data_IF_712399265594
#
_entry.id   IF_712399265594
#
_cell.length_a   1.000
_cell.length_b   1.000
_cell.length_c   1.000
_cell.angle_alpha   90.00
_cell.angle_beta   90.00
_cell.angle_gamma   90.00
#
_symmetry.space_group_name_H-M   'P 1'
#
loop_
_entity.id
_entity.type
_entity.pdbx_description
1 polymer ?
#
# COMPACT_ATOMS: atom_id res chain seq x y z
N UNK A 1 -13.17 4.72 29.33
CA UNK A 1 -13.46 2.88 27.99
C UNK A 1 -11.97 2.77 28.08
N UNK A 2 -12.06 1.03 28.40
CA UNK A 2 -13.49 0.47 28.75
C UNK A 2 -13.13 -0.19 27.51
N UNK A 3 -12.13 -0.49 26.87
CA UNK A 3 -12.39 -1.79 25.41
C UNK A 3 -12.04 -3.40 26.21
N UNK A 4 -12.34 -4.09 25.58
CA UNK A 4 -12.38 -5.39 26.22
C UNK A 4 -11.39 -5.72 27.16
N UNK A 5 -11.16 -6.66 28.25
CA UNK A 5 -10.11 -7.35 28.51
C UNK A 5 -9.08 -8.35 27.54
N UNK A 6 -7.97 -8.45 27.72
CA UNK A 6 -7.18 -9.70 26.84
C UNK A 6 -7.73 -11.22 26.92
N UNK A 7 -8.50 -11.78 28.26
CA UNK A 7 -9.07 -12.57 27.89
C UNK A 7 -10.34 -12.71 27.13
N UNK A 8 -10.85 -11.66 27.07
CA UNK A 8 -12.45 -11.59 27.04
C UNK A 8 -12.32 -11.27 25.20
N UNK A 9 -11.19 -10.85 24.67
CA UNK A 9 -11.21 -10.34 23.39
C UNK A 9 -10.55 -11.80 22.39
N UNK A 10 -10.04 -12.59 23.89
CA UNK A 10 -9.38 -13.94 23.17
C UNK A 10 -10.73 -15.12 23.18
N UNK A 11 -11.20 -15.04 24.19
CA UNK A 11 -12.10 -15.98 24.01
C UNK A 11 -13.41 -15.56 23.24
N UNK A 12 -13.52 -14.22 22.27
CA UNK A 12 -14.67 -14.40 21.42
C UNK A 12 -14.14 -14.32 20.17
N UNK A 13 -12.89 -13.88 20.08
CA UNK A 13 -11.91 -14.75 18.48
C UNK A 13 -12.27 -16.34 18.97
N UNK A 14 -11.65 -17.55 19.49
CA UNK A 14 -12.01 -18.49 19.54
C UNK A 14 -13.46 -18.71 19.50
N UNK A 15 -14.36 -18.41 19.85
CA UNK A 15 -15.66 -18.28 19.76
C UNK A 15 -16.33 -18.42 18.25
N UNK A 16 -15.66 -17.17 17.82
CA UNK A 16 -15.89 -16.95 16.16
C UNK A 16 -15.31 -17.89 15.51
N UNK A 17 -13.97 -18.35 15.39
CA UNK A 17 -12.90 -19.57 15.18
C UNK A 17 -13.79 -21.00 14.87
N UNK A 18 -14.59 -21.09 16.55
CA UNK A 18 -15.60 -22.33 16.05
C UNK A 18 -16.76 -22.07 16.07
N UNK A 19 -17.40 -20.88 15.97
CA UNK A 19 -18.60 -20.75 14.59
C UNK A 19 -18.53 -20.89 13.13
N UNK A 20 -17.37 -20.22 12.28
CA UNK A 20 -16.91 -20.25 11.25
C UNK A 20 -16.93 -21.61 11.04
N UNK A 21 -16.11 -22.45 11.66
CA UNK A 21 -15.71 -23.88 11.48
C UNK A 21 -17.02 -24.74 11.29
N UNK A 22 -18.42 -24.56 12.27
CA UNK A 22 -19.48 -25.45 12.28
C UNK A 22 -20.51 -24.79 11.19
N UNK A 23 -20.35 -23.29 10.83
CA UNK A 23 -21.39 -22.89 9.92
C UNK A 23 -21.25 -22.77 8.33
N UNK A 24 -19.76 -23.24 8.30
CA UNK A 24 -19.02 -22.08 7.21
C UNK A 24 -19.11 -21.11 7.08
N UNK A 25 -17.54 -20.56 6.21
CA UNK A 25 -17.53 -19.39 5.98
C UNK A 25 -16.84 -18.91 4.54
N UNK A 26 -17.29 -17.73 4.01
CA UNK A 26 -16.42 -17.22 2.91
C UNK A 26 -15.87 -16.26 2.96
N UNK A 27 -14.52 -17.14 2.68
CA UNK A 27 -13.57 -15.82 3.45
C UNK A 27 -12.32 -15.66 1.83
N UNK A 28 -13.06 -14.58 1.27
CA UNK A 28 -12.49 -14.00 -0.08
C UNK A 28 -11.56 -13.42 0.75
N UNK A 29 -10.16 -13.42 -0.67
CA UNK A 29 -9.07 -12.24 -0.15
C UNK A 29 -8.76 -12.11 1.91
N UNK A 30 -8.90 -13.01 2.09
CA UNK A 30 -8.50 -13.27 3.60
C UNK A 30 -7.10 -13.48 3.65
N UNK A 31 -5.81 -12.89 4.44
CA UNK A 31 -4.79 -13.55 4.54
C UNK A 31 -4.20 -14.11 5.78
N UNK A 32 -5.02 -15.05 5.87
CA UNK A 32 -4.36 -15.34 7.43
C UNK A 32 -3.67 -16.21 7.59
N UNK A 33 -2.76 -16.16 6.63
CA UNK A 33 -1.20 -17.09 7.13
C UNK A 33 -0.43 -15.46 7.14
N UNK A 34 -0.75 -14.43 7.27
CA UNK A 34 0.19 -12.94 7.09
C UNK A 34 0.16 -12.62 8.56
N UNK A 35 0.15 -13.53 9.72
CA UNK A 35 0.05 -13.20 10.90
C UNK A 35 1.83 -13.38 11.26
N UNK A 36 2.35 -13.05 12.14
CA UNK A 36 3.48 -13.25 12.83
C UNK A 36 3.70 -14.79 12.95
N UNK A 37 4.58 -15.34 13.13
CA UNK A 37 5.10 -17.23 12.98
C UNK A 37 4.53 -17.99 12.08
N UNK A 38 3.81 -17.69 11.19
CA UNK A 38 3.51 -18.46 9.65
C UNK A 38 4.12 -19.13 9.00
N UNK A 39 5.43 -18.20 8.80
CA UNK A 39 6.81 -18.46 7.79
C UNK A 39 6.59 -18.26 6.86
N UNK A 40 5.24 -17.09 6.84
CA UNK A 40 5.25 -15.73 5.23
C UNK A 40 6.58 -14.68 5.30
N UNK A 41 6.91 -15.20 3.83
CA UNK A 41 8.33 -14.00 3.91
C UNK A 41 7.49 -12.38 4.03
N UNK A 42 7.86 -12.08 4.63
CA UNK A 42 7.67 -10.04 4.86
C UNK A 42 7.92 -9.14 3.25
N UNK A 43 8.37 -10.06 2.16
CA UNK A 43 8.31 -9.29 0.75
C UNK A 43 7.09 -10.36 0.26
N UNK A 44 6.43 -10.56 0.45
CA UNK A 44 5.45 -11.71 -0.23
C UNK A 44 4.26 -10.92 -1.09
N UNK A 45 3.98 -9.55 -0.01
CA UNK A 45 3.02 -8.67 -0.62
C UNK A 45 4.02 -8.04 -1.70
N UNK A 46 5.01 -7.67 -1.19
CA UNK A 46 5.44 -6.18 -1.80
C UNK A 46 5.76 -6.57 -3.23
N UNK A 47 6.29 -8.38 -3.19
CA UNK A 47 6.71 -8.53 -4.41
C UNK A 47 5.54 -9.25 -5.61
N UNK A 48 4.49 -9.66 -5.19
CA UNK A 48 2.74 -9.62 -5.81
C UNK A 48 2.60 -8.36 -6.39
N UNK A 49 2.34 -7.79 -5.65
CA UNK A 49 1.73 -5.47 -6.11
C UNK A 49 3.34 -5.65 -7.11
N UNK A 50 4.69 -5.39 -6.99
CA UNK A 50 5.30 -5.37 -8.26
C UNK A 50 5.02 -6.18 -9.23
N UNK A 51 5.06 -7.21 -9.06
CA UNK A 51 4.26 -8.13 -10.64
C UNK A 51 3.10 -7.31 -10.99
N UNK A 52 2.29 -7.22 -10.48
CA UNK A 52 0.92 -6.32 -11.30
C UNK A 52 1.50 -5.30 -12.07
N UNK A 53 2.35 -4.38 -11.54
CA UNK A 53 2.82 -3.27 -12.26
C UNK A 53 3.70 -3.67 -13.38
N UNK A 54 5.02 -4.73 -13.23
CA UNK A 54 5.42 -5.56 -14.32
C UNK A 54 4.65 -6.26 -15.46
N UNK A 55 3.45 -6.56 -15.39
CA UNK A 55 2.55 -7.38 -16.31
C UNK A 55 1.94 -6.30 -16.80
N UNK A 56 1.82 -5.07 -16.62
CA UNK A 56 1.36 -3.42 -16.85
C UNK A 56 2.12 -2.89 -17.83
N UNK A 57 3.80 -3.40 -18.05
CA UNK A 57 4.77 -2.87 -18.59
C UNK A 57 5.31 -1.48 -17.99
N UNK A 58 4.90 -1.42 -16.64
CA UNK A 58 5.56 -0.60 -15.87
C UNK A 58 7.29 -1.14 -15.88
N UNK A 59 8.16 -0.08 -16.26
CA UNK A 59 9.67 -0.49 -15.71
C UNK A 59 10.17 -0.57 -14.58
N UNK A 60 10.27 -1.90 -13.35
CA UNK A 60 10.90 -1.82 -12.13
C UNK A 60 11.73 -0.81 -11.92
N UNK A 61 12.76 -0.70 -13.16
CA UNK A 61 13.85 0.23 -13.07
C UNK A 61 13.51 1.29 -12.74
N UNK A 62 13.10 1.98 -13.67
CA UNK A 62 12.36 3.34 -12.99
C UNK A 62 11.64 3.77 -11.80
N UNK A 63 11.01 2.77 -11.66
CA UNK A 63 10.37 2.93 -10.25
C UNK A 63 11.32 2.92 -8.65
N UNK A 64 12.36 2.04 -8.98
CA UNK A 64 13.38 1.40 -7.96
C UNK A 64 14.01 2.93 -8.09
N UNK A 65 14.30 3.42 -9.72
CA UNK A 65 15.25 5.13 -9.57
C UNK A 65 14.53 6.00 -9.29
N UNK A 66 13.38 6.39 -9.05
CA UNK A 66 12.46 7.16 -8.50
C UNK A 66 12.53 7.31 -7.07
N UNK A 67 12.51 6.07 -6.52
CA UNK A 67 12.72 5.51 -4.90
C UNK A 67 14.17 6.90 -4.60
N UNK A 68 15.24 6.53 -5.49
CA UNK A 68 16.52 6.77 -4.90
C UNK A 68 16.68 8.35 -5.18
N UNK A 69 16.03 9.08 -6.43
CA UNK A 69 15.98 10.16 -6.89
C UNK A 69 15.47 10.90 -5.66
N UNK A 70 14.20 10.64 -4.66
CA UNK A 70 13.90 11.30 -3.97
C UNK A 70 14.49 11.33 -3.09
N UNK A 71 15.29 10.20 -2.26
CA UNK A 71 15.86 10.13 -0.90
C UNK A 71 17.15 11.49 -1.06
N UNK A 72 17.97 11.77 -3.17
CA UNK A 72 18.66 12.37 -2.81
C UNK A 72 18.27 13.89 -2.95
N UNK A 73 17.11 14.04 -3.38
CA UNK A 73 16.66 15.59 -3.66
C UNK A 73 16.26 16.27 -2.00
N UNK A 74 15.54 15.08 -1.24
CA UNK A 74 15.51 15.83 -0.09
C UNK A 74 16.96 16.08 1.14
N UNK A 75 18.36 15.77 0.63
CA UNK A 75 19.42 15.60 1.31
C UNK A 75 19.87 17.53 1.28
N UNK A 76 19.19 18.34 0.13
CA UNK A 76 18.82 19.68 0.33
C UNK A 76 17.69 20.11 0.34
N UNK A 77 17.59 21.89 0.77
CA UNK A 77 16.57 22.61 0.79
C UNK A 77 15.87 22.73 -0.73
N UNK A 78 16.64 23.44 -1.49
CA UNK A 78 15.76 23.08 -2.85
C UNK A 78 15.49 21.84 -3.55
N UNK A 79 16.17 21.07 -3.37
CA UNK A 79 15.60 19.47 -3.39
C UNK A 79 14.51 19.55 -2.67
N UNK A 80 14.27 19.75 -1.48
CA UNK A 80 12.81 19.56 -0.71
C UNK A 80 11.67 20.43 -1.27
N UNK A 81 11.92 21.76 -1.34
CA UNK A 81 11.11 22.76 -2.15
C UNK A 81 10.82 22.22 -3.99
N UNK A 82 11.65 21.65 -4.47
CA UNK A 82 11.16 20.97 -5.40
C UNK A 82 9.99 20.17 -5.50
N UNK A 83 10.25 19.11 -4.55
CA UNK A 83 9.47 17.87 -4.13
C UNK A 83 8.15 18.44 -3.62
N UNK A 84 8.11 19.66 -2.69
CA UNK A 84 7.05 20.33 -2.63
C UNK A 84 5.99 20.64 -3.65
N UNK A 85 6.98 21.22 -4.37
CA UNK A 85 6.10 22.27 -6.11
C UNK A 85 5.32 21.11 -6.82
N UNK A 86 6.75 19.96 -6.99
CA UNK A 86 5.91 18.80 -8.06
C UNK A 86 4.79 18.42 -7.59
N UNK A 87 4.81 17.45 -6.28
CA UNK A 87 3.86 16.26 -5.48
C UNK A 87 2.51 17.70 -4.83
N UNK A 88 3.12 18.68 -5.23
CA UNK A 88 1.93 19.74 -4.75
C UNK A 88 1.72 19.63 -3.61
N UNK A 89 2.21 19.78 -1.90
CA UNK A 89 2.29 18.84 -0.84
C UNK A 89 1.57 19.87 0.02
N UNK A 90 0.24 19.65 0.73
CA UNK A 90 -0.33 20.81 1.64
C UNK A 90 0.61 21.40 2.38
N UNK A 91 0.48 22.72 2.33
CA UNK A 91 1.58 23.46 3.66
C UNK A 91 1.54 22.90 4.59
N UNK A 92 0.54 22.22 5.36
CA UNK A 92 0.93 21.44 6.63
C UNK A 92 1.35 20.36 6.84
N UNK A 93 2.15 19.96 5.33
CA UNK A 93 2.78 18.44 5.21
C UNK A 93 3.91 18.87 4.99
N UNK A 94 4.61 20.55 4.51
CA UNK A 94 5.50 20.37 3.54
C UNK A 94 6.97 19.65 4.43
N UNK A 95 7.87 18.56 2.92
CA UNK A 95 9.20 18.61 3.26
C UNK A 95 10.06 19.52 3.83
N UNK A 96 10.49 19.21 5.04
CA UNK A 96 11.38 19.95 5.38
C UNK A 96 12.80 19.64 6.18
N UNK A 97 12.72 18.37 5.89
CA UNK A 97 13.67 16.83 6.70
C UNK A 97 13.68 15.64 5.71
N UNK A 98 14.81 15.25 6.14
CA UNK A 98 15.05 14.09 5.20
C UNK A 98 13.89 12.81 5.78
N UNK A 99 13.38 12.81 7.27
CA UNK A 99 12.09 11.95 7.39
C UNK A 99 10.92 12.71 6.34
N UNK A 100 11.42 13.61 5.80
CA UNK A 100 9.90 13.36 4.93
C UNK A 100 9.81 13.29 3.84
N UNK A 101 10.69 13.15 3.32
CA UNK A 101 11.32 12.72 1.79
C UNK A 101 10.83 10.94 2.15
N UNK A 102 11.18 10.28 3.24
CA UNK A 102 10.93 8.70 3.66
C UNK A 102 9.29 8.55 3.59
N UNK A 103 8.66 9.80 4.38
CA UNK A 103 7.52 9.54 4.98
C UNK A 103 6.58 9.68 2.93
N UNK A 104 7.22 10.72 2.12
CA UNK A 104 6.63 10.85 0.40
C UNK A 104 6.76 9.35 0.30
N UNK A 105 7.86 8.73 0.44
CA UNK A 105 7.73 6.99 -0.12
C UNK A 105 7.08 6.61 0.56
N UNK A 106 6.82 6.25 1.39
CA UNK A 106 5.68 5.70 2.21
C UNK A 106 4.45 6.02 1.44
N UNK A 107 4.16 6.77 1.47
CA UNK A 107 2.71 7.97 0.63
C UNK A 107 2.49 7.26 -0.60
N UNK A 108 3.39 7.55 -1.13
CA UNK A 108 3.83 6.44 -3.05
C UNK A 108 3.75 5.12 -2.76
N UNK A 109 3.76 4.48 -2.07
CA UNK A 109 4.04 2.96 -1.82
C UNK A 109 2.67 2.35 -1.30
N UNK A 110 1.87 2.95 -0.35
CA UNK A 110 0.62 2.97 -0.20
C UNK A 110 -0.09 2.83 -1.38
N UNK A 111 -0.17 3.99 -1.84
CA UNK A 111 -0.98 4.34 -3.66
C UNK A 111 -0.72 3.39 -4.81
N UNK A 112 0.36 2.83 -4.74
CA UNK A 112 0.77 1.72 -5.50
C UNK A 112 0.04 0.24 -4.86
N UNK A 113 0.13 0.03 -3.76
CA UNK A 113 0.15 -1.28 -3.18
C UNK A 113 -2.01 -1.10 -3.56
N UNK A 114 -2.36 0.08 -3.28
CA UNK A 114 -3.73 0.35 -3.32
C UNK A 114 -4.22 0.07 -5.12
N UNK A 115 -3.71 0.79 -5.63
CA UNK A 115 -4.05 0.72 -7.38
C UNK A 115 -4.06 -0.95 -7.49
N UNK A 116 -2.69 -1.73 -7.12
CA UNK A 116 -2.81 -3.36 -7.13
C UNK A 116 -4.16 -4.17 -6.94
N UNK A 117 -4.32 -3.61 -5.94
CA UNK A 117 -5.36 -4.27 -4.74
C UNK A 117 -6.66 -4.14 -5.81
N UNK A 118 -6.56 -2.78 -6.11
CA UNK A 118 -7.99 -2.30 -6.81
C UNK A 118 -8.36 -2.98 -8.12
N UNK A 119 -7.08 -3.61 -8.75
CA UNK A 119 -7.06 -3.61 -10.42
C UNK A 119 -7.88 -4.19 -11.29
N UNK A 120 -9.38 -4.07 -11.43
CA UNK A 120 -10.44 -4.25 -11.50
C UNK A 120 -10.67 -4.23 -13.29
N UNK A 121 -11.45 -5.12 -13.75
CA UNK A 121 -11.23 -5.26 -15.40
C UNK A 121 -12.85 -4.06 -15.56
N UNK A 122 -13.12 -3.42 -15.15
CA UNK A 122 -14.62 -1.88 -15.40
C UNK A 122 -14.51 -1.13 -13.80
N UNK A 123 -14.98 0.37 -14.16
CA UNK A 123 -14.40 1.07 -13.30
C UNK A 123 -15.39 0.89 -12.09
N UNK A 124 -14.79 1.17 -10.71
CA UNK A 124 -15.17 0.92 -9.27
C UNK A 124 -15.26 2.14 -8.81
N UNK A 125 -15.83 2.29 -7.76
CA UNK A 125 -16.04 3.12 -6.59
C UNK A 125 -15.50 2.75 -5.10
N UNK A 126 -14.94 1.92 -4.85
CA UNK A 126 -14.71 1.60 -3.60
C UNK A 126 -14.33 2.60 -2.57
N UNK A 127 -13.23 2.74 -2.81
CA UNK A 127 -12.33 4.35 -1.61
C UNK A 127 -12.58 5.80 -2.61
N UNK A 128 -11.92 5.41 -4.20
CA UNK A 128 -12.33 6.35 -5.16
C UNK A 128 -12.77 5.94 -6.53
N UNK A 129 -13.42 6.53 -7.34
CA UNK A 129 -13.63 6.41 -8.89
C UNK A 129 -11.99 6.55 -9.29
N UNK A 130 -12.06 5.41 -9.93
CA UNK A 130 -10.89 4.22 -10.70
C UNK A 130 -11.85 3.82 -11.87
N UNK A 131 -10.88 4.07 -12.99
CA UNK A 131 -11.26 3.43 -14.63
C UNK A 131 -11.35 2.36 -14.55
N UNK A 132 -11.72 1.26 -15.28
CA UNK A 132 -10.94 -0.32 -16.07
C UNK A 132 -9.70 -0.20 -15.82
N UNK A 133 -9.09 -1.07 -15.04
CA UNK A 133 -7.58 -1.63 -15.29
C UNK A 133 -6.88 -0.15 -14.82
N UNK A 134 -6.86 -0.15 -13.64
CA UNK A 134 -6.29 1.82 -13.48
C UNK A 134 -4.96 1.35 -13.35
N UNK A 135 -3.67 0.19 -13.18
CA UNK A 135 -2.70 -0.20 -13.52
C UNK A 135 -2.22 0.44 -14.61
N UNK A 136 -3.39 0.08 -15.89
CA UNK A 136 -2.68 0.27 -17.17
C UNK A 136 -3.14 1.93 -17.33
N UNK A 137 -3.68 2.33 -17.02
CA UNK A 137 -4.62 3.57 -17.75
C UNK A 137 -3.51 5.09 -16.93
N UNK A 138 -3.07 4.74 -15.14
CA UNK A 138 -2.63 5.56 -14.59
C UNK A 138 -0.88 5.50 -14.84
N UNK A 139 -0.31 4.81 -15.11
CA UNK A 139 1.26 4.54 -15.26
C UNK A 139 1.43 4.40 -17.10
N UNK A 140 1.38 5.30 -17.71
CA UNK A 140 1.64 5.27 -19.08
C UNK A 140 3.09 4.39 -19.66
N UNK A 141 3.58 3.75 -20.24
CA UNK A 141 4.20 2.77 -20.81
C UNK A 141 5.68 3.77 -20.87
N UNK A 142 6.59 4.00 -19.56
CA UNK A 142 8.00 4.38 -19.30
C UNK A 142 8.74 3.90 -19.86
#
# INVERSE_FOLDING_TARGET
MGYLTSEQALADYATLITELKLGGAWAASAPLLYFSGSNVDPGSFDSITTNVFDDAACNRSYMASSWTAIKNLVASSKGQDFLNEQFRIDPKSLINSTQGGDNLIAYLREAIEYMAMVNYPYPTEFLKPLPAWPVNVNIPSI
#
